data_IF_229694335922
#
_entry.id   IF_229694335922
#
_cell.length_a   1.000
_cell.length_b   1.000
_cell.length_c   1.000
_cell.angle_alpha   90.00
_cell.angle_beta   90.00
_cell.angle_gamma   90.00
#
_symmetry.space_group_name_H-M   'P 1'
#
loop_
_entity.id
_entity.type
_entity.pdbx_description
1 polymer ?
#
# COMPACT_ATOMS: atom_id res chain seq x y z
N UNK A 1 0.46 -2.01 19.19
CA UNK A 1 0.85 -3.05 17.75
C UNK A 1 -0.38 -3.19 17.02
N UNK A 2 -0.65 -2.81 15.78
CA UNK A 2 -1.45 -2.44 14.65
C UNK A 2 -1.31 -3.13 13.48
N UNK A 3 -1.84 -3.69 12.22
CA UNK A 3 -1.54 -3.98 11.02
C UNK A 3 -0.14 -4.24 10.76
N UNK A 4 0.84 -3.29 11.00
CA UNK A 4 2.16 -2.85 11.16
C UNK A 4 3.12 -4.19 11.38
N UNK A 5 2.36 -4.77 12.76
CA UNK A 5 3.02 -5.73 12.98
C UNK A 5 3.02 -7.30 11.64
N UNK A 6 2.11 -7.21 10.61
CA UNK A 6 2.40 -8.01 9.54
C UNK A 6 2.76 -7.32 8.57
N UNK A 7 2.24 -6.06 8.23
CA UNK A 7 2.79 -5.08 7.03
C UNK A 7 4.58 -5.57 6.53
N UNK A 8 4.81 -4.79 8.11
CA UNK A 8 6.26 -4.30 7.79
C UNK A 8 7.43 -5.73 8.04
N UNK A 9 7.22 -7.24 8.72
CA UNK A 9 8.04 -7.67 7.97
C UNK A 9 7.47 -8.51 6.85
N UNK A 10 6.53 -8.76 6.23
CA UNK A 10 6.23 -8.87 4.76
C UNK A 10 6.90 -8.17 3.67
N UNK A 11 6.88 -7.00 3.68
CA UNK A 11 7.18 -5.74 3.26
C UNK A 11 8.74 -5.81 3.34
N UNK A 12 9.63 -6.16 4.50
CA UNK A 12 10.77 -6.20 4.35
C UNK A 12 11.28 -7.25 3.97
N UNK A 13 11.07 -8.28 3.89
CA UNK A 13 11.50 -9.61 2.97
C UNK A 13 11.51 -9.20 2.21
N UNK A 14 10.40 -8.52 1.45
CA UNK A 14 10.12 -7.94 -0.23
C UNK A 14 11.53 -7.26 -0.65
N UNK A 15 12.03 -6.21 0.21
CA UNK A 15 12.71 -5.00 -0.03
C UNK A 15 14.10 -5.84 0.71
N UNK A 16 14.54 -7.07 0.79
CA UNK A 16 15.75 -7.34 1.16
C UNK A 16 16.23 -7.96 -0.05
N UNK A 17 14.98 -8.59 -0.97
CA UNK A 17 15.39 -9.16 -2.01
C UNK A 17 16.17 -8.13 -3.32
N UNK A 18 15.54 -7.16 -3.17
CA UNK A 18 15.75 -5.91 -4.29
C UNK A 18 16.87 -4.90 -3.47
N UNK A 19 17.46 -5.58 -2.58
CA UNK A 19 18.79 -4.48 -2.09
C UNK A 19 19.81 -4.28 -3.11
N UNK A 20 20.17 -2.97 -3.33
CA UNK A 20 20.85 -2.53 -4.57
C UNK A 20 20.21 -2.37 -5.92
N UNK A 21 18.81 -2.39 -6.16
CA UNK A 21 18.12 -1.93 -6.81
C UNK A 21 17.44 -0.55 -6.41
N UNK A 22 16.71 -0.49 -7.71
CA UNK A 22 16.43 1.00 -7.40
C UNK A 22 14.80 0.79 -7.20
N UNK A 23 14.49 1.19 -5.62
CA UNK A 23 12.89 0.96 -4.77
C UNK A 23 12.38 2.36 -4.59
N UNK A 24 11.23 2.12 -5.20
CA UNK A 24 10.26 3.75 -4.85
C UNK A 24 9.31 3.55 -3.37
N UNK A 25 9.29 4.07 -1.87
CA UNK A 25 8.07 3.75 -1.59
C UNK A 25 7.33 5.18 -1.62
N UNK A 26 5.81 4.56 -1.96
CA UNK A 26 4.71 5.82 -1.91
C UNK A 26 4.26 5.16 -0.72
N UNK A 27 4.64 6.48 0.36
CA UNK A 27 4.08 7.15 1.76
C UNK A 27 5.59 6.64 2.50
N UNK A 28 5.89 7.52 3.57
CA UNK A 28 7.06 6.95 4.04
C UNK A 28 7.06 6.55 5.83
N UNK A 29 6.29 5.33 5.54
CA UNK A 29 6.12 3.71 6.72
C UNK A 29 7.63 3.59 7.35
N UNK A 30 8.44 2.67 6.11
CA UNK A 30 10.07 2.07 6.53
C UNK A 30 10.68 3.01 6.91
N UNK A 31 11.07 4.24 6.85
CA UNK A 31 11.40 5.56 7.60
C UNK A 31 11.52 5.18 9.33
N UNK A 32 10.70 4.75 9.95
CA UNK A 32 10.33 4.49 11.37
C UNK A 32 10.74 3.20 11.60
N UNK A 33 11.82 2.09 10.65
CA UNK A 33 11.45 1.01 11.30
C UNK A 33 13.42 0.76 10.77
N UNK A 34 13.49 1.04 9.59
CA UNK A 34 15.03 0.73 8.85
C UNK A 34 15.60 1.78 8.22
N UNK A 35 16.54 1.69 8.19
CA UNK A 35 17.00 2.83 7.33
C UNK A 35 17.68 1.83 5.63
N UNK A 36 16.99 2.42 4.75
CA UNK A 36 16.61 1.68 3.37
C UNK A 36 17.01 2.64 2.44
N UNK A 37 17.88 2.44 1.32
CA UNK A 37 18.09 3.11 0.40
C UNK A 37 16.93 2.76 -0.89
N UNK A 38 16.61 4.27 -0.92
CA UNK A 38 15.29 3.87 -1.88
C UNK A 38 14.95 5.82 -1.81
N UNK A 39 13.70 5.76 -3.46
CA UNK A 39 13.02 7.37 -3.33
C UNK A 39 11.74 6.73 -2.50
N UNK A 40 11.87 8.32 -1.82
CA UNK A 40 10.09 8.17 -1.15
C UNK A 40 9.72 9.20 -1.35
N UNK A 41 7.86 8.82 -1.95
CA UNK A 41 7.29 10.30 -2.33
C UNK A 41 5.82 9.86 -1.38
N UNK A 42 5.89 11.33 -0.63
CA UNK A 42 4.64 11.30 0.35
C UNK A 42 4.25 13.15 0.14
N UNK A 43 2.51 13.23 0.14
CA UNK A 43 1.94 14.46 -0.46
C UNK A 43 2.23 15.18 1.13
N UNK A 44 2.58 14.58 2.07
CA UNK A 44 2.11 14.96 3.36
C UNK A 44 3.34 15.31 4.63
N UNK A 45 4.27 14.55 4.09
CA UNK A 45 5.67 14.59 4.94
C UNK A 45 6.50 15.65 4.17
N UNK A 46 6.84 16.84 5.08
CA UNK A 46 8.43 17.33 4.41
C UNK A 46 9.50 17.13 5.13
N UNK A 47 10.02 16.62 4.31
CA UNK A 47 11.57 16.46 4.76
C UNK A 47 12.27 16.40 3.18
N UNK A 48 13.96 16.37 4.07
CA UNK A 48 14.83 17.32 2.64
C UNK A 48 14.79 15.91 1.78
N UNK A 49 14.30 14.46 2.11
CA UNK A 49 14.97 12.84 1.64
C UNK A 49 13.76 12.51 1.22
N UNK A 50 12.40 13.49 1.42
CA UNK A 50 11.14 13.13 1.02
C UNK A 50 10.63 13.96 -0.65
N UNK A 51 10.62 13.02 -1.17
CA UNK A 51 9.99 13.67 -2.59
C UNK A 51 8.17 14.31 -2.23
N UNK A 52 8.23 15.50 -1.79
CA UNK A 52 6.90 16.16 -1.06
C UNK A 52 5.94 16.25 -2.64
N UNK A 53 5.47 15.04 -3.09
CA UNK A 53 4.43 14.67 -4.33
C UNK A 53 3.14 14.51 -4.54
N UNK A 54 2.20 14.52 -4.95
CA UNK A 54 1.33 13.27 -4.90
C UNK A 54 1.73 12.29 -5.64
N UNK A 55 1.44 11.52 -5.27
CA UNK A 55 1.67 9.99 -5.61
C UNK A 55 1.50 9.96 -7.59
N UNK A 56 -0.10 10.32 -7.61
CA UNK A 56 -1.06 10.52 -8.85
C UNK A 56 -0.21 11.22 -9.88
N UNK A 57 0.20 12.31 -9.53
CA UNK A 57 1.41 13.53 -10.26
C UNK A 57 2.66 13.34 -10.68
N UNK A 58 3.62 12.19 -9.26
CA UNK A 58 4.69 12.09 -9.37
C UNK A 58 5.11 11.61 -10.82
N UNK A 59 6.41 11.69 -11.29
CA UNK A 59 6.40 11.59 -12.22
C UNK A 59 8.01 11.34 -12.01
N UNK A 60 8.85 10.35 -12.98
CA UNK A 60 10.13 9.71 -12.93
C UNK A 60 10.72 9.52 -14.23
N UNK A 61 12.14 10.10 -14.83
CA UNK A 61 12.65 10.11 -15.97
C UNK A 61 13.28 8.33 -15.82
N UNK A 62 13.27 7.82 -14.37
CA UNK A 62 13.85 6.27 -14.57
C UNK A 62 12.54 6.02 -13.78
N UNK A 63 12.39 4.33 -14.52
CA UNK A 63 11.78 3.48 -13.97
C UNK A 63 12.21 2.33 -12.27
N UNK A 64 11.45 2.01 -11.70
CA UNK A 64 11.74 1.08 -10.54
C UNK A 64 11.78 0.01 -10.65
N UNK A 65 13.08 -1.11 -10.01
CA UNK A 65 12.68 -2.32 -9.81
C UNK A 65 11.34 -3.11 -9.20
N UNK A 66 11.80 -1.72 -7.72
CA UNK A 66 10.39 -2.24 -7.03
C UNK A 66 9.66 -1.14 -6.30
N UNK A 67 8.63 -1.10 -6.76
CA UNK A 67 7.62 -0.01 -5.56
C UNK A 67 6.73 -0.91 -4.57
N UNK A 68 6.66 -0.03 -3.79
CA UNK A 68 6.18 -0.25 -2.17
C UNK A 68 5.16 0.67 -1.59
N UNK A 69 4.01 0.20 -1.42
CA UNK A 69 2.82 0.79 -0.46
C UNK A 69 2.37 0.07 0.93
N UNK A 70 2.36 1.00 1.87
CA UNK A 70 2.41 0.36 3.00
C UNK A 70 1.18 1.14 3.81
N UNK A 71 -0.07 0.56 3.36
CA UNK A 71 -1.36 1.45 4.23
C UNK A 71 -1.42 2.90 3.81
N UNK A 72 -1.15 3.19 2.78
CA UNK A 72 -0.67 4.29 2.08
C UNK A 72 -2.08 4.90 1.08
N UNK A 73 -2.43 3.65 -0.09
CA UNK A 73 -3.28 4.53 -0.75
C UNK A 73 -4.70 4.20 -0.44
N UNK A 74 -5.25 3.25 0.54
CA UNK A 74 -6.18 4.30 0.92
C UNK A 74 -6.72 5.10 1.60
N UNK A 75 -5.69 6.59 1.81
CA UNK A 75 -5.97 7.79 2.05
C UNK A 75 -6.14 8.81 0.54
N UNK A 76 -5.60 8.35 -0.28
CA UNK A 76 -5.34 9.01 -1.70
C UNK A 76 -6.52 9.25 -2.46
N UNK A 77 -6.55 10.58 -2.39
CA UNK A 77 -8.12 11.13 -2.41
C UNK A 77 -9.57 11.26 -1.49
N UNK A 78 -9.12 10.17 -0.18
CA UNK A 78 -9.65 10.06 0.10
C UNK A 78 -10.19 10.84 1.64
N UNK A 79 -8.85 11.26 1.71
CA UNK A 79 -8.58 12.20 2.81
C UNK A 79 -8.86 13.90 2.39
N UNK A 80 -9.03 13.79 1.69
CA UNK A 80 -8.74 15.23 0.80
C UNK A 80 -10.35 16.10 1.12
N UNK A 81 -10.17 17.16 0.44
CA UNK A 81 -11.26 17.59 0.38
C UNK A 81 -11.31 18.88 -0.68
N UNK A 82 -11.91 18.95 -1.81
CA UNK A 82 -13.22 17.68 -1.62
C UNK A 82 -12.28 16.06 -1.95
N UNK A 83 -13.30 15.63 -1.45
CA UNK A 83 -12.59 14.02 -1.82
C UNK A 83 -12.27 13.36 -3.51
N UNK A 84 -11.53 12.94 -3.90
CA UNK A 84 -12.20 12.54 -5.19
C UNK A 84 -11.85 11.11 -5.19
N UNK A 85 -12.23 10.37 -5.68
CA UNK A 85 -12.61 8.75 -5.90
C UNK A 85 -12.10 8.31 -7.24
N UNK A 86 -11.56 9.04 -8.10
CA UNK A 86 -10.98 8.78 -9.15
C UNK A 86 -9.60 8.82 -9.34
N UNK A 87 -9.04 9.33 -8.12
CA UNK A 87 -7.43 9.13 -8.02
C UNK A 87 -6.91 7.75 -7.52
N UNK A 88 -7.58 6.65 -6.82
CA UNK A 88 -6.89 5.29 -6.68
C UNK A 88 -6.99 4.66 -7.91
N UNK A 89 -7.64 4.83 -9.22
CA UNK A 89 -7.65 3.84 -10.36
C UNK A 89 -6.23 4.53 -11.39
N UNK A 90 -6.40 6.05 -11.40
CA UNK A 90 -5.10 6.47 -11.63
C UNK A 90 -4.03 6.37 -10.91
N UNK A 91 -3.77 6.08 -9.67
CA UNK A 91 -2.78 6.15 -8.89
C UNK A 91 -2.02 4.83 -9.45
N UNK A 92 -2.79 3.37 -9.49
CA UNK A 92 -2.07 2.36 -9.87
C UNK A 92 -2.03 2.01 -11.10
N UNK A 93 -2.69 3.15 -11.59
CA UNK A 93 -2.04 3.35 -13.63
C UNK A 93 -0.39 3.98 -13.44
N UNK A 94 -0.40 4.78 -12.82
CA UNK A 94 0.89 5.61 -12.52
C UNK A 94 1.76 4.69 -11.90
N UNK A 95 1.25 4.16 -11.10
CA UNK A 95 2.55 3.04 -10.58
C UNK A 95 2.84 2.29 -11.39
N UNK A 96 1.76 1.53 -12.44
CA UNK A 96 2.18 -0.03 -13.76
C UNK A 96 3.28 1.32 -14.53
N UNK A 97 2.84 2.50 -14.54
CA UNK A 97 3.78 3.24 -15.55
C UNK A 97 5.56 3.65 -15.00
N UNK A 98 5.72 3.49 -13.48
CA UNK A 98 6.78 3.95 -13.23
C UNK A 98 7.56 2.60 -12.89
N UNK A 99 6.46 1.37 -12.87
CA UNK A 99 7.43 0.25 -12.54
C UNK A 99 8.48 -0.13 -13.98
N UNK A 100 9.23 -0.73 -13.60
CA UNK A 100 10.35 -1.97 -14.75
C UNK A 100 9.60 -2.73 -15.24
N UNK A 101 9.34 -3.45 -16.39
CA UNK A 101 8.85 -4.43 -16.94
C UNK A 101 9.39 -5.42 -16.34
N UNK A 102 10.25 -5.75 -15.77
CA UNK A 102 10.98 -6.80 -14.95
C UNK A 102 10.68 -6.74 -13.58
N UNK A 103 9.99 -5.56 -12.92
CA UNK A 103 9.96 -5.18 -11.92
C UNK A 103 8.76 -5.30 -10.90
N UNK A 104 8.43 -5.22 -9.43
CA UNK A 104 7.21 -5.00 -8.77
C UNK A 104 6.60 -4.11 -8.32
N UNK A 105 5.23 -4.33 -8.06
CA UNK A 105 4.67 -3.39 -7.11
C UNK A 105 3.96 -4.35 -6.04
N UNK A 106 4.08 -4.28 -4.78
CA UNK A 106 4.01 -4.70 -3.50
C UNK A 106 3.43 -3.71 -2.58
N UNK A 107 1.96 -4.02 -2.36
CA UNK A 107 0.93 -3.31 -1.39
C UNK A 107 0.62 -3.88 -0.49
N UNK A 108 0.31 -3.03 0.52
CA UNK A 108 -0.69 -3.55 1.49
C UNK A 108 -1.54 -2.34 1.86
N UNK A 109 -3.21 -3.21 2.03
CA UNK A 109 -4.37 -2.03 2.54
C UNK A 109 -4.97 -2.56 3.29
N UNK A 110 -5.44 -1.59 3.78
CA UNK A 110 -6.32 -2.06 5.07
C UNK A 110 -7.47 -1.73 4.44
N UNK A 111 -8.51 -2.79 4.96
CA UNK A 111 -10.00 -2.60 4.46
C UNK A 111 -10.87 -1.73 5.49
N UNK A 112 -11.74 -1.44 5.08
CA UNK A 112 -12.79 -0.69 6.23
C UNK A 112 -11.88 0.39 5.91
N UNK A 113 -11.27 1.34 5.57
CA UNK A 113 -11.49 2.76 5.79
C UNK A 113 -11.41 3.75 4.93
N UNK A 114 -11.45 3.10 3.51
CA UNK A 114 -11.95 4.13 2.29
C UNK A 114 -12.78 2.94 1.67
N UNK A 115 -14.02 3.78 1.52
CA UNK A 115 -15.15 2.68 1.15
C UNK A 115 -15.21 2.49 -0.41
N UNK A 116 -14.60 3.91 -0.96
CA UNK A 116 -14.50 3.45 -2.87
C UNK A 116 -13.53 2.53 -2.83
N UNK A 117 -12.45 2.63 -2.14
CA UNK A 117 -11.25 1.65 -2.63
C UNK A 117 -11.80 -0.36 -2.55
N UNK A 118 -12.69 -0.04 -1.13
CA UNK A 118 -13.00 -1.41 -0.78
C UNK A 118 -14.07 -2.09 -1.57
N UNK A 119 -15.08 -0.75 -2.58
CA UNK A 119 -15.60 -1.49 -3.62
C UNK A 119 -14.80 -1.53 -5.21
N UNK A 120 -13.59 -0.65 -4.88
CA UNK A 120 -13.05 -0.90 -6.53
C UNK A 120 -12.48 -2.38 -6.55
N UNK A 121 -11.99 -2.55 -5.12
CA UNK A 121 -11.40 -4.25 -4.84
C UNK A 121 -12.17 -5.43 -4.91
N UNK A 122 -13.85 -4.86 -4.41
CA UNK A 122 -14.79 -6.01 -4.80
C UNK A 122 -15.18 -6.16 -6.50
N UNK A 123 -15.58 -5.02 -7.31
CA UNK A 123 -15.58 -4.91 -8.57
C UNK A 123 -14.36 -5.30 -9.18
N UNK A 124 -13.57 -5.66 -8.59
CA UNK A 124 -12.84 -6.04 -9.65
C UNK A 124 -11.73 -4.74 -10.62
N UNK A 125 -11.98 -3.56 -10.56
CA UNK A 125 -11.71 -2.46 -11.03
C UNK A 125 -9.79 -2.08 -10.74
N UNK A 126 -9.44 -2.60 -9.36
CA UNK A 126 -8.12 -2.55 -8.72
C UNK A 126 -8.12 -4.26 -8.73
N UNK A 127 -7.37 -4.56 -9.56
CA UNK A 127 -6.76 -6.16 -9.24
C UNK A 127 -5.03 -6.14 -9.23
N UNK A 128 -4.84 -7.31 -8.67
CA UNK A 128 -3.53 -7.84 -8.25
C UNK A 128 -3.25 -9.22 -9.73
N UNK A 129 -2.18 -9.62 -9.52
CA UNK A 129 -1.50 -10.78 -10.21
C UNK A 129 -1.95 -11.50 -8.96
N UNK A 130 -1.24 -10.79 -8.39
CA UNK A 130 -1.20 -12.34 -7.05
C UNK A 130 -2.14 -10.81 -5.49
N UNK A 131 -2.60 -12.00 -4.70
CA UNK A 131 -3.59 -11.21 -3.89
C UNK A 131 -3.84 -12.29 -2.35
N UNK A 132 -3.72 -11.63 -1.34
CA UNK A 132 -3.77 -12.45 -0.26
C UNK A 132 -4.58 -11.83 0.88
N UNK A 133 -4.84 -12.14 1.98
CA UNK A 133 -6.34 -11.68 2.70
C UNK A 133 -5.38 -11.99 4.19
N UNK A 134 -5.34 -11.25 5.57
CA UNK A 134 -5.05 -11.22 5.98
C UNK A 134 -6.57 -10.76 7.19
N UNK A 135 -6.78 -11.28 8.12
CA UNK A 135 -8.05 -11.54 8.78
C UNK A 135 -7.00 -11.36 10.72
N UNK A 136 -7.72 -9.80 11.69
CA UNK A 136 -7.27 -9.57 13.15
C UNK A 136 -8.04 -10.57 13.66
N UNK A 137 -8.32 -11.52 14.07
CA UNK A 137 -8.47 -12.26 15.20
C UNK A 137 -8.71 -12.05 16.56
N UNK A 138 -7.70 -11.45 17.27
CA UNK A 138 -7.62 -10.88 18.44
C UNK A 138 -7.48 -9.23 18.95
N UNK A 139 -7.81 -8.87 20.05
CA UNK A 139 -7.12 -7.92 20.68
C UNK A 139 -5.92 -7.53 21.06
N UNK A 140 -5.28 -9.09 21.12
CA UNK A 140 -3.36 -9.14 20.75
C UNK A 140 -2.99 -8.85 19.61
N UNK A 141 -3.49 -8.86 18.63
CA UNK A 141 -3.10 -8.28 17.13
C UNK A 141 -2.73 -9.69 16.71
N UNK A 142 -3.52 -10.53 16.86
CA UNK A 142 -3.07 -12.10 16.27
C UNK A 142 -3.70 -11.90 14.68
N UNK A 143 -3.09 -12.45 13.57
CA UNK A 143 -3.56 -12.29 12.44
C UNK A 143 -3.67 -13.87 11.75
N UNK A 144 -4.45 -14.01 11.08
CA UNK A 144 -4.25 -15.39 10.53
C UNK A 144 -4.80 -14.56 8.75
N UNK A 145 -4.55 -15.87 7.78
CA UNK A 145 -4.46 -15.76 6.28
C UNK A 145 -6.25 -16.21 6.22
N UNK A 146 -6.83 -15.53 5.16
CA UNK A 146 -8.10 -15.54 4.79
C UNK A 146 -8.75 -15.22 3.55
N UNK A 147 -9.99 -15.54 3.22
CA UNK A 147 -10.68 -15.60 2.12
C UNK A 147 -10.94 -13.82 1.92
N UNK A 148 -11.62 -13.45 0.74
CA UNK A 148 -12.12 -11.94 0.32
C UNK A 148 -13.27 -12.34 1.52
N UNK A 149 -14.06 -13.42 1.27
CA UNK A 149 -15.53 -13.21 1.85
C UNK A 149 -14.96 -13.24 3.18
N UNK A 150 -14.26 -13.36 4.14
CA UNK A 150 -13.73 -13.17 5.15
C UNK A 150 -13.91 -12.22 5.40
N UNK A 151 -13.14 -11.15 4.74
CA UNK A 151 -12.54 -9.93 5.11
C UNK A 151 -13.63 -8.54 4.25
N UNK A 152 -14.10 -8.69 3.56
CA UNK A 152 -15.07 -7.76 2.73
C UNK A 152 -15.79 -6.49 3.14
N UNK A 153 -16.52 -7.36 4.38
CA UNK A 153 -17.21 -6.64 5.33
C UNK A 153 -16.51 -5.77 6.88
N UNK A 154 -15.33 -6.07 6.97
CA UNK A 154 -14.50 -5.68 8.16
C UNK A 154 -14.94 -3.78 8.10
N UNK A 155 -14.50 -3.74 9.44
CA UNK A 155 -14.49 -1.84 9.93
C UNK A 155 -13.15 -1.92 9.90
N UNK A 156 -12.53 -0.53 9.47
CA UNK A 156 -11.03 -0.04 10.43
C UNK A 156 -11.71 0.61 11.49
N UNK A 157 -11.43 0.48 12.53
CA UNK A 157 -11.15 0.71 14.09
C UNK A 157 -12.19 -0.52 14.76
N UNK A 158 -12.49 -0.98 14.21
CA UNK A 158 -13.65 -2.72 14.62
C UNK A 158 -13.86 -3.61 14.80
N UNK A 159 -13.87 -4.42 15.06
CA UNK A 159 -13.89 -4.65 16.60
C UNK A 159 -12.51 -4.45 17.19
N UNK A 160 -11.00 -3.83 16.76
CA UNK A 160 -10.03 -3.33 17.38
C UNK A 160 -9.47 -2.49 16.74
N UNK A 161 -9.01 -1.26 17.47
CA UNK A 161 -8.78 0.18 16.93
C UNK A 161 -7.05 -0.55 15.55
N UNK A 162 -7.12 0.26 14.74
CA UNK A 162 -6.89 0.07 13.35
C UNK A 162 -7.37 -0.91 12.29
N UNK A 163 -6.49 -1.51 11.37
CA UNK A 163 -6.88 -2.70 10.43
C UNK A 163 -7.82 -3.64 11.04
N UNK A 164 -8.62 -4.73 10.76
CA UNK A 164 -9.36 -6.00 10.73
C UNK A 164 -9.08 -6.73 9.86
N UNK A 165 -9.24 -6.27 8.48
CA UNK A 165 -8.99 -7.21 7.30
C UNK A 165 -7.35 -6.18 6.14
N UNK A 166 -6.85 -7.00 5.86
CA UNK A 166 -5.85 -6.57 4.95
C UNK A 166 -5.25 -7.54 4.07
N UNK A 167 -5.50 -6.60 2.77
CA UNK A 167 -5.11 -6.60 1.36
C UNK A 167 -3.82 -7.02 1.34
N UNK A 168 -2.94 -7.68 0.94
CA UNK A 168 -1.61 -7.67 0.54
C UNK A 168 -1.57 -7.80 -1.12
N UNK A 169 -1.40 -7.03 -2.56
CA UNK A 169 -1.51 -7.36 -3.53
C UNK A 169 -0.18 -7.15 -4.31
N UNK A 170 0.41 -8.14 -5.13
CA UNK A 170 1.53 -7.44 -6.25
C UNK A 170 0.63 -7.49 -7.49
N UNK A 171 1.96 -6.70 -8.15
CA UNK A 171 1.23 -6.45 -9.49
C UNK A 171 3.10 -6.40 -10.43
N UNK A 172 3.23 -7.26 -11.62
CA UNK A 172 4.63 -7.34 -12.22
C UNK A 172 4.28 -6.40 -13.11
N UNK A 173 5.47 -5.58 -13.98
CA UNK A 173 5.01 -4.84 -14.79
C UNK A 173 5.27 -5.08 -16.36
#
# INVERSE_FOLDING_TARGET
>A
MNERSVEIPIMMEIVQQYKGKKILEVGNVLSNYFDIDRDVVDKYERDDRIINQDIVDFNSNEKYDLIISISTLEHVGWDETPRDDTKIPRTIENLKRLVKSSGMIAITLPLGYNSVLDKLLKEGIVKFQKQYYLKRISKKNEWQEASWDEVQNVRFGSPYPGANGLVIGFIHG
#
